data_IF_010803021940
#
_entry.id   IF_010803021940
#
_cell.length_a   1.000
_cell.length_b   1.000
_cell.length_c   1.000
_cell.angle_alpha   90.00
_cell.angle_beta   90.00
_cell.angle_gamma   90.00
#
_symmetry.space_group_name_H-M   'P 1'
#
loop_
_entity.id
_entity.type
_entity.pdbx_description
1 polymer ?
#
# COMPACT_ATOMS: atom_id res chain seq x y z
N UNK A 1 5.69 4.39 0.95
CA UNK A 1 5.47 4.89 2.71
C UNK A 1 6.32 5.87 3.62
N UNK A 2 5.77 5.98 4.12
CA UNK A 2 6.56 6.37 5.55
C UNK A 2 6.62 6.23 6.50
N UNK A 3 7.66 5.68 7.13
CA UNK A 3 8.08 4.78 8.99
C UNK A 3 7.84 6.26 9.60
N UNK A 4 7.02 6.06 10.28
CA UNK A 4 6.28 7.17 11.41
C UNK A 4 6.65 7.12 13.10
N UNK A 5 6.49 5.91 13.48
CA UNK A 5 7.02 4.89 15.06
C UNK A 5 7.52 3.53 14.81
N UNK A 6 8.51 3.27 15.43
CA UNK A 6 9.13 2.23 16.35
C UNK A 6 7.54 1.34 17.08
N UNK A 7 7.03 0.41 16.57
CA UNK A 7 5.93 -0.28 17.35
C UNK A 7 7.40 -1.71 18.70
N UNK A 8 6.99 -0.93 19.56
CA UNK A 8 7.85 -1.58 21.15
C UNK A 8 6.15 -2.20 21.44
N UNK A 9 5.26 -2.41 21.31
CA UNK A 9 3.98 -3.19 21.68
C UNK A 9 3.16 -3.82 20.50
N UNK A 10 3.57 -5.01 20.38
CA UNK A 10 2.58 -6.24 19.29
C UNK A 10 1.37 -6.60 19.88
N UNK A 11 1.18 -6.66 21.14
CA UNK A 11 0.00 -7.55 21.79
C UNK A 11 -0.99 -7.20 21.62
N UNK A 12 -1.09 -6.20 21.51
CA UNK A 12 -2.36 -4.85 20.74
C UNK A 12 -2.52 -5.12 19.27
N UNK A 13 -1.67 -5.85 18.51
CA UNK A 13 -1.85 -6.12 16.92
C UNK A 13 -2.64 -7.55 17.17
N UNK A 14 -2.79 -8.33 18.19
CA UNK A 14 -3.37 -9.34 18.25
C UNK A 14 -2.53 -10.68 17.95
N UNK A 15 -2.70 -12.02 18.39
CA UNK A 15 -1.82 -13.12 18.50
C UNK A 15 -1.58 -13.55 17.22
N UNK A 16 -1.95 -13.85 16.35
CA UNK A 16 -1.63 -14.13 14.74
C UNK A 16 -0.24 -13.13 14.32
N UNK A 17 -0.64 -11.28 14.84
CA UNK A 17 0.24 -10.39 14.18
C UNK A 17 1.55 -10.61 15.10
N UNK A 18 1.33 -10.92 16.33
CA UNK A 18 2.53 -11.10 17.08
C UNK A 18 3.55 -12.35 17.13
N UNK A 19 2.74 -13.32 16.45
CA UNK A 19 3.43 -13.91 16.11
C UNK A 19 4.38 -14.25 15.23
N UNK A 20 3.75 -13.52 13.86
CA UNK A 20 4.52 -12.82 12.92
C UNK A 20 5.83 -11.75 12.92
N UNK A 21 5.65 -10.85 13.46
CA UNK A 21 6.62 -10.05 14.13
C UNK A 21 7.53 -10.18 15.21
N UNK A 22 7.28 -11.01 16.38
CA UNK A 22 8.14 -11.06 17.63
C UNK A 22 9.40 -11.30 17.00
N UNK A 23 10.42 -10.42 18.37
CA UNK A 23 11.69 -10.95 17.43
C UNK A 23 12.14 -9.96 16.34
N UNK A 24 11.11 -9.16 16.00
CA UNK A 24 11.65 -8.24 14.65
C UNK A 24 11.72 -7.06 15.03
N UNK A 25 12.46 -5.81 14.38
CA UNK A 25 11.95 -4.81 14.09
C UNK A 25 10.55 -4.35 13.08
N UNK A 26 9.65 -3.70 14.23
CA UNK A 26 8.93 -3.34 13.41
C UNK A 26 8.00 -1.91 14.05
N UNK A 27 7.71 -1.28 12.45
CA UNK A 27 7.83 0.54 12.38
C UNK A 27 6.38 0.32 11.88
N UNK A 28 5.65 1.38 12.19
CA UNK A 28 3.94 1.83 11.58
C UNK A 28 4.07 2.64 10.18
N UNK A 29 3.90 2.24 9.07
CA UNK A 29 3.95 3.34 8.09
C UNK A 29 2.38 3.98 8.01
N UNK A 30 3.10 4.78 7.67
CA UNK A 30 1.60 5.91 6.49
C UNK A 30 2.14 5.87 5.31
N UNK A 31 0.77 6.28 4.44
CA UNK A 31 1.25 6.52 2.73
C UNK A 31 1.50 7.99 3.07
N UNK A 32 2.14 8.31 2.04
CA UNK A 32 2.64 9.53 1.86
C UNK A 32 1.49 10.04 0.72
N UNK A 33 0.83 11.34 1.56
CA UNK A 33 -0.56 11.73 0.91
C UNK A 33 0.09 12.32 -0.76
N UNK A 34 -0.46 11.65 -1.58
CA UNK A 34 -0.06 11.64 -3.23
C UNK A 34 -0.95 12.79 -3.29
N UNK A 35 -0.13 14.29 -2.83
CA UNK A 35 -0.56 15.03 -3.81
C UNK A 35 -0.42 15.22 -5.40
N UNK A 36 -1.28 14.46 -5.98
CA UNK A 36 -1.82 14.94 -7.44
C UNK A 36 -2.81 13.86 -7.97
N UNK A 37 -4.47 14.29 -7.57
CA UNK A 37 -5.02 14.10 -8.39
C UNK A 37 -4.56 14.23 -9.73
N UNK A 38 -4.45 12.43 -10.18
CA UNK A 38 -4.35 12.92 -11.94
C UNK A 38 -5.96 13.72 -12.49
N UNK A 39 -5.66 14.80 -12.34
CA UNK A 39 -6.75 15.31 -13.86
C UNK A 39 -7.02 14.17 -15.02
N UNK A 40 -7.57 13.73 -15.56
CA UNK A 40 -7.54 12.62 -16.44
C UNK A 40 -7.84 13.82 -17.40
N UNK A 41 -6.89 13.96 -18.19
CA UNK A 41 -7.25 14.12 -19.75
C UNK A 41 -8.32 12.93 -20.17
N UNK A 42 -9.08 13.43 -20.81
CA UNK A 42 -10.00 12.03 -21.23
C UNK A 42 -9.19 11.13 -22.22
N UNK A 43 -9.23 9.90 -21.58
CA UNK A 43 -8.33 8.68 -21.79
C UNK A 43 -9.54 7.90 -22.09
N UNK A 44 -9.42 7.07 -23.35
CA UNK A 44 -10.91 6.56 -23.69
C UNK A 44 -10.63 5.23 -22.67
N UNK A 45 -11.63 4.64 -23.44
CA UNK A 45 -12.14 2.93 -22.10
C UNK A 45 -10.04 2.07 -21.82
N UNK A 46 -10.02 2.60 -20.14
CA UNK A 46 -9.12 2.05 -19.45
C UNK A 46 -9.46 1.09 -18.94
N UNK A 47 -8.18 -0.12 -19.15
CA UNK A 47 -8.33 -1.19 -18.38
C UNK A 47 -7.77 -1.59 -16.81
N UNK A 48 -8.39 -1.64 -15.91
CA UNK A 48 -7.76 -1.59 -14.52
C UNK A 48 -7.48 -3.17 -14.29
N UNK A 49 -6.22 -3.34 -13.95
CA UNK A 49 -5.48 -4.74 -13.60
C UNK A 49 -5.21 -4.85 -12.16
N UNK A 50 -5.86 -5.31 -11.20
CA UNK A 50 -5.07 -5.48 -9.93
C UNK A 50 -4.09 -6.86 -9.60
N UNK A 51 -3.00 -6.83 -9.64
CA UNK A 51 -2.12 -7.51 -9.23
C UNK A 51 -1.73 -7.48 -7.86
N UNK A 52 -0.94 -8.89 -7.11
CA UNK A 52 -0.23 -8.42 -6.18
C UNK A 52 1.40 -8.51 -6.62
N UNK A 53 1.90 -7.13 -7.17
CA UNK A 53 3.49 -7.24 -7.23
C UNK A 53 4.21 -7.81 -5.93
N UNK A 54 3.74 -8.02 -5.18
CA UNK A 54 4.50 -8.23 -3.27
C UNK A 54 2.94 -8.56 -2.62
N UNK A 55 3.57 -8.93 -1.45
CA UNK A 55 2.26 -8.90 -0.27
C UNK A 55 1.22 -7.73 -0.08
N UNK A 56 1.28 -6.65 -1.08
CA UNK A 56 0.27 -5.40 -1.47
C UNK A 56 -0.60 -5.60 -2.67
N UNK A 57 -1.86 -5.22 -2.78
CA UNK A 57 -2.30 -5.64 -4.16
C UNK A 57 -1.62 -4.36 -4.36
N UNK A 58 -1.76 -3.98 -5.36
CA UNK A 58 -1.26 -2.77 -6.54
C UNK A 58 -2.24 -2.97 -7.91
N UNK A 59 -2.21 -1.80 -8.25
CA UNK A 59 -3.37 -1.41 -9.22
C UNK A 59 -2.55 -0.18 -10.76
N UNK A 60 -2.49 -1.05 -11.72
CA UNK A 60 -2.10 -1.20 -12.74
C UNK A 60 -3.18 -0.60 -13.87
N UNK A 61 -2.84 0.58 -14.45
CA UNK A 61 -4.23 1.48 -15.14
C UNK A 61 -3.49 1.07 -17.07
N UNK A 62 -3.98 0.98 -17.71
CA UNK A 62 -3.55 0.95 -18.76
C UNK A 62 -4.65 1.18 -19.82
N UNK A 63 -4.06 2.17 -20.27
CA UNK A 63 -5.15 3.19 -20.96
C UNK A 63 -4.93 2.83 -22.87
N UNK A 64 -5.73 2.87 -23.32
CA UNK A 64 -5.37 2.94 -25.03
C UNK A 64 -6.13 4.26 -25.45
N UNK A 65 -4.83 4.98 -26.42
CA UNK A 65 -5.11 6.49 -26.58
C UNK A 65 -5.72 6.18 -27.75
N UNK A 66 -7.12 6.30 -28.33
CA UNK A 66 -7.65 6.73 -29.50
C UNK A 66 -6.91 7.55 -30.38
#
# INVERSE_FOLDING_TARGET
MIVTEHVNDMEQLGSFIYRLCSGKETYRLKRRTARRRINRREAGNCNHIRHFENTFVVETVICKKS
#
